data_IF_298271882912
#
_entry.id   IF_298271882912
#
_cell.length_a   1.000
_cell.length_b   1.000
_cell.length_c   1.000
_cell.angle_alpha   90.00
_cell.angle_beta   90.00
_cell.angle_gamma   90.00
#
_symmetry.space_group_name_H-M   'P 1'
#
loop_
_entity.id
_entity.type
_entity.pdbx_description
1 polymer ?
#
# COMPACT_ATOMS: atom_id res chain seq x y z
N UNK A 1 -0.74 9.57 -1.87
CA UNK A 1 -0.44 8.52 -2.89
C UNK A 1 -1.60 9.52 -3.92
N UNK A 2 -2.90 8.89 -3.61
CA UNK A 2 -4.31 10.02 -4.27
C UNK A 2 -4.31 11.22 -5.05
N UNK A 3 -3.70 12.12 -3.97
CA UNK A 3 -3.45 13.29 -4.55
C UNK A 3 -2.22 13.53 -5.87
N UNK A 4 -1.60 12.46 -5.70
CA UNK A 4 -0.50 12.53 -7.14
C UNK A 4 -1.05 12.11 -8.27
N UNK A 5 -2.44 10.98 -7.74
CA UNK A 5 -2.65 9.87 -8.99
C UNK A 5 -3.77 10.75 -9.51
N UNK A 6 -4.51 11.87 -8.70
CA UNK A 6 -5.38 12.85 -9.25
C UNK A 6 -4.40 14.19 -10.28
N UNK A 7 -3.19 14.22 -9.81
CA UNK A 7 -2.34 15.47 -10.64
C UNK A 7 -1.94 14.26 -12.04
N UNK A 8 -1.32 13.13 -12.56
CA UNK A 8 -1.61 12.61 -13.18
C UNK A 8 -2.42 12.37 -14.13
N UNK A 9 -3.82 12.41 -13.98
CA UNK A 9 -5.17 12.19 -14.55
C UNK A 9 -5.76 11.29 -14.26
N UNK A 10 -5.32 10.22 -13.30
CA UNK A 10 -6.38 9.61 -12.88
C UNK A 10 -7.83 9.78 -11.87
N UNK A 11 -9.12 9.19 -12.26
CA UNK A 11 -9.82 9.16 -11.61
C UNK A 11 -9.80 8.55 -10.09
N UNK A 12 -9.69 9.20 -9.11
CA UNK A 12 -9.84 8.50 -7.71
C UNK A 12 -10.67 8.69 -6.62
N UNK A 13 -10.97 7.40 -6.07
CA UNK A 13 -11.90 7.45 -5.42
C UNK A 13 -11.52 7.19 -3.57
N UNK A 14 -11.07 7.52 -2.64
CA UNK A 14 -10.46 7.29 -1.54
C UNK A 14 -11.53 6.49 -0.45
N UNK A 15 -11.47 5.45 -0.03
CA UNK A 15 -11.95 4.43 0.87
C UNK A 15 -11.09 5.34 2.31
N UNK A 16 -11.91 5.47 3.05
CA UNK A 16 -11.20 5.65 4.42
C UNK A 16 -12.27 5.38 5.60
N UNK A 17 -12.26 4.34 6.36
CA UNK A 17 -12.63 3.57 7.11
C UNK A 17 -12.48 4.43 8.35
N UNK A 18 -13.38 4.80 9.08
CA UNK A 18 -13.25 5.62 10.77
C UNK A 18 -12.60 6.86 10.18
N UNK A 19 -13.40 7.38 9.44
CA UNK A 19 -12.76 9.17 8.85
C UNK A 19 -12.67 9.73 10.05
N UNK A 20 -13.59 10.22 10.90
CA UNK A 20 -13.91 10.78 12.52
C UNK A 20 -12.54 10.18 13.02
N UNK A 21 -12.16 9.46 13.61
CA UNK A 21 -11.67 9.16 14.30
C UNK A 21 -10.43 8.98 13.63
N UNK A 22 -9.88 9.31 12.54
CA UNK A 22 -8.66 9.82 12.14
C UNK A 22 -8.56 10.98 12.07
N UNK A 23 -9.72 11.95 12.15
CA UNK A 23 -9.06 13.45 11.67
C UNK A 23 -8.60 14.28 12.88
N UNK A 24 -8.49 13.24 14.29
CA UNK A 24 -8.47 13.23 15.50
C UNK A 24 -6.64 13.76 15.52
N UNK A 25 -6.04 13.21 14.33
CA UNK A 25 -4.75 13.81 14.25
C UNK A 25 -4.07 14.78 13.15
N UNK A 26 -3.46 15.65 13.33
CA UNK A 26 -3.55 17.12 12.18
C UNK A 26 -2.75 16.67 10.95
N UNK A 27 -2.01 15.68 11.38
CA UNK A 27 -1.67 15.43 9.97
C UNK A 27 -2.40 14.61 8.82
N UNK A 28 -3.56 13.44 9.17
CA UNK A 28 -4.39 12.85 8.44
C UNK A 28 -5.67 13.76 8.17
N UNK A 29 -5.82 14.88 9.37
CA UNK A 29 -6.64 15.75 8.60
C UNK A 29 -6.53 16.87 7.87
N UNK A 30 -5.23 16.82 7.97
CA UNK A 30 -4.76 17.82 6.68
C UNK A 30 -4.40 17.42 5.31
N UNK A 31 -4.18 15.70 5.18
CA UNK A 31 -4.34 14.87 3.77
C UNK A 31 -5.39 15.08 3.36
N UNK A 32 -6.65 14.62 4.71
CA UNK A 32 -8.45 14.96 4.10
C UNK A 32 -8.54 16.02 3.48
N UNK A 33 -8.22 17.28 4.14
CA UNK A 33 -8.45 18.73 3.32
C UNK A 33 -7.98 18.74 2.12
N UNK A 34 -6.47 18.55 1.63
CA UNK A 34 -6.27 18.54 0.37
C UNK A 34 -6.64 17.53 -0.84
N UNK A 35 -7.53 15.98 -0.23
CA UNK A 35 -8.31 16.10 -1.14
C UNK A 35 -9.27 16.46 -1.64
N UNK A 36 -10.28 17.09 -0.63
CA UNK A 36 -11.18 17.37 -0.39
C UNK A 36 -11.59 19.11 -1.33
N UNK A 37 -9.97 19.54 -1.55
CA UNK A 37 -9.83 20.82 -2.33
C UNK A 37 -9.65 20.45 -3.66
N UNK A 38 -9.07 19.33 -3.90
CA UNK A 38 -9.21 18.39 -5.37
C UNK A 38 -10.45 17.83 -5.98
N UNK A 39 -11.72 17.95 -5.04
CA UNK A 39 -12.49 17.60 -5.67
C UNK A 39 -12.80 16.16 -5.49
N UNK A 40 -11.83 15.68 -4.31
CA UNK A 40 -11.67 14.02 -4.53
C UNK A 40 -12.56 13.41 -3.77
N UNK A 41 -13.72 12.52 -3.92
CA UNK A 41 -14.52 11.56 -2.98
C UNK A 41 -13.59 10.88 -1.87
N UNK A 42 -13.91 11.53 -1.10
CA UNK A 42 -13.26 10.13 0.17
C UNK A 42 -14.83 9.92 0.90
N UNK A 43 -14.74 8.78 0.74
CA UNK A 43 -15.96 7.46 1.13
C UNK A 43 -15.19 6.74 2.57
N UNK A 44 -16.01 6.61 3.65
CA UNK A 44 -15.95 5.00 4.25
C UNK A 44 -16.55 4.19 3.79
N UNK A 45 -17.64 3.72 3.32
CA UNK A 45 -18.67 2.43 2.39
C UNK A 45 -17.42 2.14 1.52
N UNK A 46 -17.31 0.92 1.69
CA UNK A 46 -16.12 0.15 0.42
C UNK A 46 -17.05 -0.27 -0.70
N UNK A 47 -16.71 0.86 -2.00
CA UNK A 47 -17.63 0.61 -3.19
C UNK A 47 -17.32 -1.20 -3.55
N UNK A 48 -18.07 -1.39 -5.03
CA UNK A 48 -18.11 -3.13 -5.28
C UNK A 48 -16.31 -2.39 -6.15
N UNK A 49 -15.52 -3.44 -5.67
CA UNK A 49 -14.26 -3.34 -6.46
C UNK A 49 -14.20 -3.58 -8.41
N UNK A 50 -15.35 -3.91 -8.71
CA UNK A 50 -15.58 -4.50 -10.08
C UNK A 50 -15.41 -3.01 -11.05
N UNK A 51 -15.91 -2.10 -10.05
CA UNK A 51 -16.45 -0.59 -11.36
C UNK A 51 -15.25 0.26 -10.99
N UNK A 52 -13.48 -0.31 -10.61
CA UNK A 52 -12.46 0.31 -10.51
C UNK A 52 -11.75 -0.51 -11.63
N UNK A 53 -10.46 0.39 -12.09
CA UNK A 53 -9.62 -0.35 -13.00
C UNK A 53 -8.29 -0.96 -12.23
N UNK A 54 -8.54 -0.42 -11.34
CA UNK A 54 -6.93 -0.57 -10.17
C UNK A 54 -7.66 -0.54 -8.74
N UNK A 55 -6.78 -1.08 -7.83
CA UNK A 55 -7.38 -1.27 -6.41
C UNK A 55 -5.85 -0.76 -5.67
N UNK A 56 -5.79 0.18 -4.68
CA UNK A 56 -4.24 0.63 -4.18
C UNK A 56 -4.81 -0.02 -2.96
N UNK A 57 -4.02 -1.02 -2.18
CA UNK A 57 -3.43 -1.76 -0.54
C UNK A 57 -2.44 -0.79 0.09
N UNK A 58 -3.65 0.45 0.63
CA UNK A 58 -2.52 0.71 1.70
C UNK A 58 -3.51 0.94 2.76
N UNK A 59 -4.01 -0.10 3.58
CA UNK A 59 -4.48 -0.52 4.75
C UNK A 59 -3.63 -0.48 5.73
N UNK A 60 -2.64 -1.49 5.43
CA UNK A 60 -2.10 -1.90 6.88
C UNK A 60 -0.41 -1.92 6.36
N UNK A 61 0.51 -1.22 7.34
CA UNK A 61 2.08 -1.13 6.74
C UNK A 61 2.19 -1.99 7.76
N UNK A 62 3.95 -1.88 7.57
CA UNK A 62 4.41 -2.81 8.46
C UNK A 62 4.71 -2.81 9.95
N UNK A 63 4.24 -1.57 10.27
CA UNK A 63 4.49 -0.91 11.67
C UNK A 63 2.96 -1.67 12.36
N UNK A 64 1.99 -2.41 11.58
CA UNK A 64 0.54 -2.76 12.00
C UNK A 64 0.34 -3.98 12.77
N UNK A 65 0.47 -3.97 14.23
CA UNK A 65 0.37 -5.02 14.52
C UNK A 65 -0.78 -5.20 15.48
N UNK A 66 -1.89 -4.70 14.63
CA UNK A 66 -3.45 -4.32 15.89
C UNK A 66 -4.80 -5.33 15.02
N UNK A 67 -4.38 -5.98 13.68
CA UNK A 67 -5.12 -6.82 12.92
C UNK A 67 -5.41 -8.28 13.22
N UNK A 68 -6.32 -8.54 13.79
CA UNK A 68 -6.15 -10.15 14.65
C UNK A 68 -6.99 -11.13 13.42
N UNK A 69 -7.69 -10.06 12.51
CA UNK A 69 -8.17 -11.08 11.12
C UNK A 69 -9.78 -11.67 11.85
N UNK A 70 -10.32 -12.61 11.20
CA UNK A 70 -11.23 -13.68 11.76
C UNK A 70 -12.79 -13.15 12.09
N UNK A 71 -12.99 -11.95 11.34
CA UNK A 71 -14.63 -11.07 11.33
C UNK A 71 -14.66 -10.48 12.45
N UNK A 72 -13.15 -9.91 13.11
CA UNK A 72 -13.12 -9.39 14.63
C UNK A 72 -12.77 -7.81 14.46
N UNK A 73 -12.23 -7.76 13.26
CA UNK A 73 -11.76 -6.12 13.07
C UNK A 73 -12.64 -5.47 11.65
N UNK A 74 -13.62 -5.61 11.76
CA UNK A 74 -15.03 -4.96 10.53
C UNK A 74 -14.77 -3.03 10.91
N UNK A 75 -14.49 -2.95 10.04
CA UNK A 75 -14.46 -3.13 8.89
C UNK A 75 -13.18 -3.68 7.72
N UNK A 76 -12.53 -3.82 8.39
CA UNK A 76 -10.83 -4.13 7.33
C UNK A 76 -10.85 -5.34 6.85
N UNK A 77 -11.82 -6.51 7.94
CA UNK A 77 -12.02 -8.01 7.24
C UNK A 77 -12.71 -8.20 6.50
N UNK A 78 -14.31 -7.44 6.17
CA UNK A 78 -14.78 -7.41 5.12
C UNK A 78 -13.76 -6.82 3.77
N UNK A 79 -13.27 -5.80 4.18
CA UNK A 79 -12.39 -5.23 3.20
C UNK A 79 -11.70 -5.74 2.23
N UNK A 80 -10.79 -6.78 3.61
CA UNK A 80 -9.71 -7.68 2.74
C UNK A 80 -10.29 -9.15 1.87
N UNK A 81 -11.22 -8.99 2.67
CA UNK A 81 -12.22 -10.39 2.17
C UNK A 81 -12.50 -10.14 0.90
N UNK A 82 -13.35 -9.23 0.35
CA UNK A 82 -13.74 -8.03 -1.14
C UNK A 82 -11.77 -8.25 -1.69
N UNK A 83 -11.21 -7.77 -1.56
CA UNK A 83 -9.39 -7.90 -2.18
C UNK A 83 -8.88 -9.03 -2.78
N UNK A 84 -9.15 -9.73 -1.80
CA UNK A 84 -8.68 -11.37 -2.19
C UNK A 84 -9.26 -11.31 -2.79
N UNK A 85 -10.75 -11.69 -3.59
CA UNK A 85 -11.49 -12.43 -4.61
C UNK A 85 -11.68 -11.29 -5.87
N UNK A 86 -11.19 -10.19 -5.78
CA UNK A 86 -10.86 -8.67 -6.44
C UNK A 86 -11.22 -9.16 -8.02
N UNK A 87 -11.58 -8.75 -9.05
CA UNK A 87 -11.26 -9.20 -10.13
C UNK A 87 -10.40 -8.46 -10.96
N UNK A 88 -9.86 -7.47 -10.27
CA UNK A 88 -9.02 -6.19 -10.81
C UNK A 88 -7.78 -6.38 -10.15
N UNK A 89 -6.75 -5.57 -10.79
CA UNK A 89 -5.33 -5.78 -10.22
C UNK A 89 -5.43 -5.02 -9.20
N UNK A 90 -4.49 -5.32 -7.89
CA UNK A 90 -4.00 -4.80 -6.69
C UNK A 90 -2.94 -4.14 -6.69
N UNK A 91 -2.50 -2.81 -6.05
CA UNK A 91 -1.31 -2.86 -5.75
C UNK A 91 -0.81 -2.51 -4.18
N UNK A 92 -0.18 -3.27 -3.86
CA UNK A 92 -0.23 -2.88 -2.45
C UNK A 92 1.63 -2.01 -1.66
N UNK A 93 0.90 -1.26 -1.08
CA UNK A 93 2.00 -0.33 -0.67
C UNK A 93 2.74 -0.86 0.77
N UNK A 94 3.67 -1.16 0.19
CA UNK A 94 5.41 -1.49 1.54
C UNK A 94 5.00 -2.95 1.81
N UNK A 95 4.08 -3.38 2.52
CA UNK A 95 3.16 -5.23 2.54
C UNK A 95 1.99 -4.98 2.18
N UNK A 96 1.86 -6.25 1.66
CA UNK A 96 0.64 -6.19 0.88
C UNK A 96 -0.81 -6.68 2.57
N UNK A 97 -1.57 -5.86 2.84
CA UNK A 97 -2.45 -6.13 3.61
C UNK A 97 -2.90 -7.64 4.27
N UNK A 98 -2.53 -7.78 5.53
CA UNK A 98 -3.16 -9.31 5.63
C UNK A 98 -1.74 -10.06 6.33
N UNK A 99 -0.17 -9.96 5.25
CA UNK A 99 0.55 -10.83 5.17
C UNK A 99 1.41 -10.31 6.83
N UNK A 100 1.56 -11.99 6.83
CA UNK A 100 3.25 -11.36 8.02
C UNK A 100 4.49 -10.79 7.50
N UNK A 101 4.78 -9.64 8.50
CA UNK A 101 5.81 -8.71 7.98
C UNK A 101 7.29 -9.63 7.88
N UNK A 102 7.23 -11.00 8.16
CA UNK A 102 8.73 -11.85 8.23
C UNK A 102 8.03 -13.23 7.26
N UNK A 103 6.86 -13.81 7.73
CA UNK A 103 6.59 -14.75 7.16
C UNK A 103 5.99 -14.93 6.06
N UNK A 104 5.35 -13.84 5.48
CA UNK A 104 4.48 -13.58 4.16
C UNK A 104 3.47 -14.14 4.66
N UNK A 105 2.55 -14.66 3.41
CA UNK A 105 0.80 -14.61 3.15
C UNK A 105 1.16 -16.44 3.88
N UNK A 106 -0.68 -16.36 4.40
CA UNK A 106 -1.41 -17.67 4.71
C UNK A 106 -2.10 -17.54 3.09
N UNK A 107 -2.62 -18.98 3.53
CA UNK A 107 -3.59 -19.65 2.62
C UNK A 107 -5.23 -18.53 2.02
N UNK A 108 -4.96 -18.17 1.34
CA UNK A 108 -6.24 -16.98 1.85
C UNK A 108 -6.12 -15.85 1.12
N UNK A 109 -5.27 -15.48 1.64
CA UNK A 109 -4.17 -14.08 2.26
C UNK A 109 -4.96 -13.35 0.59
N UNK A 110 -4.64 -11.84 0.51
CA UNK A 110 -4.62 -10.64 -0.67
C UNK A 110 -3.04 -11.40 -1.44
N UNK A 111 -3.50 -11.29 -2.63
CA UNK A 111 -2.21 -11.64 -3.74
C UNK A 111 -2.39 -10.58 -4.74
N UNK A 112 -1.42 -9.71 -4.36
CA UNK A 112 -1.02 -8.21 -5.30
C UNK A 112 -0.58 -8.35 -6.34
N UNK A 113 -0.99 -8.06 -7.52
CA UNK A 113 -0.55 -7.76 -8.59
C UNK A 113 0.92 -6.87 -9.01
N UNK A 114 0.79 -5.66 -7.82
CA UNK A 114 2.06 -5.07 -8.12
C UNK A 114 2.40 -4.93 -6.07
N UNK A 115 4.02 -4.93 -5.91
CA UNK A 115 4.18 -4.11 -4.71
C UNK A 115 5.16 -3.10 -4.56
N UNK A 116 5.25 -2.09 -3.98
CA UNK A 116 5.62 -1.16 -3.97
C UNK A 116 6.31 -0.97 -2.44
N UNK A 117 7.31 -1.56 -2.28
CA UNK A 117 8.45 -1.72 -1.27
C UNK A 117 8.84 -0.39 -0.87
N UNK A 118 8.51 0.23 0.47
CA UNK A 118 9.37 1.89 1.02
C UNK A 118 10.35 1.60 1.31
N UNK A 119 11.41 2.47 1.15
CA UNK A 119 13.06 2.69 1.71
C UNK A 119 13.75 1.16 1.60
N UNK A 120 13.57 0.13 1.69
CA UNK A 120 13.55 -1.66 1.23
C UNK A 120 12.78 -2.28 1.29
N UNK A 121 12.76 -3.27 0.58
CA UNK A 121 11.68 -4.67 0.54
C UNK A 121 11.98 -5.39 2.18
N UNK A 122 10.53 -5.68 2.49
CA UNK A 122 10.39 -6.30 3.48
C UNK A 122 10.76 -7.85 3.52
N UNK A 123 10.94 -8.71 4.86
CA UNK A 123 11.37 -9.99 4.41
C UNK A 123 9.82 -10.36 3.91
N UNK A 124 8.99 -10.41 4.01
CA UNK A 124 7.45 -11.04 3.25
C UNK A 124 7.61 -10.56 1.87
N UNK A 125 8.46 -9.69 1.38
CA UNK A 125 8.17 -9.51 0.08
C UNK A 125 9.25 -10.61 -0.63
N UNK A 126 9.99 -11.55 -0.06
CA UNK A 126 10.39 -12.51 -0.86
C UNK A 126 9.11 -13.70 -0.84
N UNK A 127 7.57 -13.45 -0.58
CA UNK A 127 6.76 -14.36 -1.13
C UNK A 127 5.78 -13.87 -1.72
N UNK A 128 6.08 -12.48 -2.76
CA UNK A 128 5.43 -12.02 -3.22
C UNK A 128 5.77 -12.53 -4.60
N UNK A 129 4.75 -13.00 -5.87
CA UNK A 129 4.55 -13.56 -6.76
C UNK A 129 3.86 -12.69 -7.88
N UNK A 130 3.79 -11.51 -7.50
CA UNK A 130 3.08 -10.74 -8.42
C UNK A 130 4.37 -10.06 -9.63
N UNK A 131 3.53 -9.61 -10.79
CA UNK A 131 3.70 -9.26 -11.90
C UNK A 131 5.16 -8.04 -11.45
N UNK A 132 4.75 -7.35 -11.10
CA UNK A 132 5.66 -5.58 -11.05
C UNK A 132 5.84 -5.93 -9.12
N UNK A 133 7.49 -5.73 -9.06
CA UNK A 133 7.98 -5.48 -7.41
C UNK A 133 8.93 -3.74 -8.15
N UNK A 134 8.39 -2.50 -7.49
CA UNK A 134 8.58 -1.40 -7.16
C UNK A 134 9.64 -1.56 -5.72
N UNK A 135 10.92 -0.44 -5.38
CA UNK A 135 11.16 0.24 -4.38
C UNK A 135 11.01 1.59 -5.12
N UNK A 136 10.21 2.03 -3.67
CA UNK A 136 10.48 3.70 -3.46
C UNK A 136 10.49 4.07 -2.61
N UNK A 137 10.57 5.26 -1.87
CA UNK A 137 11.69 5.77 -0.76
C UNK A 137 13.03 6.49 -1.21
N UNK A 138 13.08 7.07 -2.37
CA UNK A 138 14.49 7.66 -2.87
C UNK A 138 14.79 8.98 -2.01
N UNK A 139 15.35 8.22 -0.19
CA UNK A 139 15.74 9.54 0.54
C UNK A 139 15.87 8.90 1.45
N UNK A 140 17.14 7.90 1.39
CA UNK A 140 17.45 6.58 2.41
C UNK A 140 19.10 7.32 2.47
N UNK A 141 19.62 8.27 3.75
CA UNK A 141 21.02 8.52 3.24
C UNK A 141 22.08 7.46 3.66
N UNK A 142 23.33 7.70 2.64
CA UNK A 142 24.25 6.91 2.44
C UNK A 142 24.94 6.55 3.56
N UNK A 143 24.64 6.95 4.77
CA UNK A 143 25.46 6.54 6.43
C UNK A 143 24.34 5.10 6.52
N UNK A 144 23.36 5.70 6.46
CA UNK A 144 22.38 4.46 6.90
C UNK A 144 22.28 2.93 6.33
N UNK A 145 22.14 3.31 4.64
CA UNK A 145 22.89 2.07 3.52
C UNK A 145 24.24 1.70 3.98
N UNK A 146 25.00 2.05 4.61
CA UNK A 146 26.12 1.64 4.80
C UNK A 146 26.18 0.69 6.55
N UNK A 147 25.78 1.24 7.32
CA UNK A 147 25.22 1.06 8.70
C UNK A 147 24.25 -0.01 8.96
N UNK A 148 23.47 -0.52 7.69
CA UNK A 148 22.53 -1.50 7.87
C UNK A 148 22.90 -2.57 6.59
N UNK A 149 23.85 -2.48 5.99
CA UNK A 149 24.29 -3.11 4.68
C UNK A 149 23.39 -2.96 3.45
N UNK A 150 22.53 -1.79 3.16
CA UNK A 150 21.33 -2.39 2.70
C UNK A 150 21.79 -2.05 0.98
N UNK A 151 21.73 -3.28 0.31
CA UNK A 151 21.59 -3.33 -1.13
C UNK A 151 20.51 -2.67 -1.69
N UNK A 152 20.35 -1.69 -2.06
CA UNK A 152 19.90 -0.25 -2.42
C UNK A 152 20.29 -0.55 -4.27
N UNK A 153 18.86 -0.35 -5.01
CA UNK A 153 19.30 -0.66 -6.64
C UNK A 153 19.54 1.16 -6.66
N UNK A 154 20.24 1.45 -7.98
CA UNK A 154 20.39 2.49 -8.45
C UNK A 154 18.63 3.20 -9.04
N UNK A 155 18.77 4.60 -8.86
CA UNK A 155 17.43 4.97 -9.34
C UNK A 155 18.26 5.82 -10.66
N UNK A 156 17.11 5.83 -11.53
CA UNK A 156 17.77 6.57 -12.95
C UNK A 156 17.23 7.69 -13.13
N UNK A 157 17.83 8.82 -13.09
CA UNK A 157 17.71 10.47 -13.25
C UNK A 157 16.89 10.89 -12.06
N UNK A 158 15.86 11.28 -12.24
CA UNK A 158 14.99 12.14 -11.27
C UNK A 158 13.43 10.97 -10.79
N UNK A 159 14.10 9.78 -11.22
CA UNK A 159 12.91 9.10 -10.67
C UNK A 159 12.78 8.64 -9.20
N UNK A 160 11.69 8.39 -9.22
CA UNK A 160 11.41 8.35 -7.63
C UNK A 160 11.14 6.75 -6.82
N UNK A 161 10.90 5.87 -8.32
CA UNK A 161 10.80 4.53 -7.85
C UNK A 161 12.12 3.80 -9.05
N UNK A 162 11.82 2.49 -8.41
CA UNK A 162 12.73 1.71 -9.86
C UNK A 162 12.37 0.24 -9.45
N UNK A 163 12.22 -0.41 -10.44
CA UNK A 163 11.57 -2.06 -11.05
C UNK A 163 12.77 -2.70 -10.20
N UNK A 164 12.70 -3.77 -9.01
CA UNK A 164 13.53 -4.41 -8.54
C UNK A 164 12.94 -6.01 -9.21
N UNK A 165 13.82 -6.71 -9.54
CA UNK A 165 13.56 -8.06 -9.58
C UNK A 165 12.27 -8.72 -8.37
N UNK A 166 11.70 -9.85 -9.23
CA UNK A 166 10.98 -10.56 -7.92
C UNK A 166 11.39 -11.38 -7.61
N UNK A 167 12.37 -11.81 -8.07
CA UNK A 167 13.66 -12.82 -7.27
C UNK A 167 14.70 -12.57 -7.04
N UNK A 168 15.09 -12.91 -5.76
CA UNK A 168 16.44 -12.45 -4.71
C UNK A 168 16.13 -11.23 -4.22
N UNK A 169 15.56 -10.83 -3.01
CA UNK A 169 15.69 -10.11 -1.99
C UNK A 169 16.61 -10.68 -0.95
#
# INVERSE_FOLDING_TARGET
>A
MARHLHHFGYRVTVVYPHIAKRKTKDLYRRLVIQLEQLGLAVVEDFPDVADFHVVVDAIFGFSFKGWRGGGKDAPFDTILERLTVSPVPIVSIDIPSGWDVEMGPREGDLQPEMLVSLTAPKQCAKFFRGKHHFLGGRFVPPQIVDKHSLCLPAYVGAEQCVRIPCSNI
#
